data_IF_415553236020
#
_entry.id   IF_415553236020
#
_cell.length_a   1.000
_cell.length_b   1.000
_cell.length_c   1.000
_cell.angle_alpha   90.00
_cell.angle_beta   90.00
_cell.angle_gamma   90.00
#
_symmetry.space_group_name_H-M   'P 1'
#
loop_
_entity.id
_entity.type
_entity.pdbx_description
1 polymer ?
#
# COMPACT_ATOMS: atom_id res chain seq x y z
N UNK A 1 10.71 4.87 -18.08
CA UNK A 1 11.58 3.97 -16.19
C UNK A 1 10.44 2.88 -16.17
N UNK A 2 10.66 1.95 -17.32
CA UNK A 2 9.86 0.56 -16.78
C UNK A 2 9.96 -0.44 -15.62
N UNK A 3 8.74 -0.18 -14.76
CA UNK A 3 8.73 -1.20 -13.81
C UNK A 3 8.43 -2.53 -13.49
N UNK A 4 9.31 -3.14 -12.80
CA UNK A 4 8.96 -4.79 -12.85
C UNK A 4 7.89 -5.49 -11.94
N UNK A 5 7.27 -5.88 -11.93
CA UNK A 5 6.13 -6.71 -10.67
C UNK A 5 7.07 -7.18 -10.00
N UNK A 6 7.21 -7.22 -8.50
CA UNK A 6 8.01 -8.13 -7.99
C UNK A 6 6.84 -9.15 -7.05
N UNK A 7 7.25 -10.47 -6.92
CA UNK A 7 6.08 -11.22 -6.42
C UNK A 7 6.86 -11.14 -4.77
N UNK A 8 6.00 -11.44 -4.07
CA UNK A 8 6.03 -11.53 -2.51
C UNK A 8 7.00 -12.99 -2.23
N UNK A 9 7.86 -12.62 -1.88
CA UNK A 9 9.34 -13.73 -1.53
C UNK A 9 10.63 -12.94 -2.53
N UNK A 10 10.91 -12.97 -3.56
CA UNK A 10 11.11 -11.97 -4.12
C UNK A 10 11.97 -10.91 -3.96
N UNK A 11 11.93 -10.30 -3.52
CA UNK A 11 12.48 -8.96 -2.85
C UNK A 11 12.58 -8.72 -1.02
N UNK A 12 13.51 -9.64 -0.38
CA UNK A 12 13.80 -9.73 0.93
C UNK A 12 13.30 -8.44 2.24
N UNK A 13 13.75 -7.25 1.66
CA UNK A 13 13.61 -6.09 2.01
C UNK A 13 12.00 -5.73 1.95
N UNK A 14 11.43 -5.74 0.96
CA UNK A 14 9.90 -5.32 1.06
C UNK A 14 9.29 -6.10 1.25
N UNK A 15 9.65 -7.64 1.80
CA UNK A 15 8.90 -8.63 2.66
C UNK A 15 8.96 -8.45 4.50
N UNK A 16 10.46 -7.60 4.60
CA UNK A 16 10.69 -7.50 5.88
C UNK A 16 9.78 -6.22 6.31
N UNK A 17 9.78 -5.57 5.60
CA UNK A 17 8.90 -3.85 5.70
C UNK A 17 7.66 -4.35 5.56
N UNK A 18 7.04 -5.34 4.94
CA UNK A 18 5.58 -5.38 5.14
C UNK A 18 5.39 -6.45 6.23
N UNK A 19 6.19 -7.51 6.35
CA UNK A 19 5.99 -8.29 7.72
C UNK A 19 5.78 -7.24 9.14
N UNK A 20 6.89 -6.26 9.25
CA UNK A 20 7.14 -5.60 10.58
C UNK A 20 5.56 -4.42 10.53
N UNK A 21 5.31 -3.89 9.35
CA UNK A 21 4.05 -3.60 9.28
C UNK A 21 3.00 -4.24 9.23
N UNK A 22 2.79 -5.19 9.04
CA UNK A 22 1.68 -6.01 9.22
C UNK A 22 1.51 -6.44 11.01
N UNK A 23 2.80 -6.61 11.63
CA UNK A 23 2.40 -6.85 12.95
C UNK A 23 2.36 -5.51 13.99
N UNK A 24 1.99 -4.31 13.10
CA UNK A 24 1.11 -3.08 13.77
C UNK A 24 -0.28 -3.10 13.37
N UNK A 25 -0.74 -3.54 12.54
CA UNK A 25 -1.76 -3.32 11.85
C UNK A 25 -2.63 -5.09 11.81
N UNK A 26 -2.48 -5.91 12.87
CA UNK A 26 -3.27 -7.28 12.76
C UNK A 26 -5.01 -6.86 13.03
N UNK A 27 -5.11 -7.35 11.91
CA UNK A 27 -6.90 -7.34 11.54
C UNK A 27 -7.51 -5.80 11.57
N UNK A 28 -8.24 -5.45 10.32
CA UNK A 28 -9.10 -4.80 9.75
C UNK A 28 -8.45 -3.59 8.75
N UNK A 29 -6.91 -4.18 8.42
CA UNK A 29 -6.44 -2.76 7.50
C UNK A 29 -5.66 -3.52 6.44
N UNK A 30 -6.07 -2.97 4.98
CA UNK A 30 -5.67 -3.32 4.08
C UNK A 30 -5.21 -2.37 2.98
N UNK A 31 -3.90 -2.59 2.29
CA UNK A 31 -3.25 -1.60 1.20
C UNK A 31 -4.38 -1.62 -0.13
N UNK A 32 -4.97 -0.70 -0.62
CA UNK A 32 -5.43 -0.12 -1.68
C UNK A 32 -4.90 1.30 -2.69
N UNK A 33 -4.98 0.46 -3.80
CA UNK A 33 -4.81 1.76 -4.93
C UNK A 33 -6.21 2.24 -5.13
N UNK A 34 -6.49 3.11 -5.41
CA UNK A 34 -8.01 3.62 -5.66
C UNK A 34 -7.90 5.39 -6.48
N UNK A 35 -8.44 5.50 -6.99
CA UNK A 35 -8.27 6.60 -8.02
C UNK A 35 -8.76 8.58 -7.12
N UNK A 36 -8.52 8.99 -6.61
CA UNK A 36 -8.93 10.01 -6.45
C UNK A 36 -8.60 11.55 -7.18
N UNK A 37 -9.07 12.17 -7.55
CA UNK A 37 -8.93 13.51 -8.53
C UNK A 37 -8.40 13.44 -9.55
N UNK A 38 -8.37 11.77 -10.19
CA UNK A 38 -7.42 11.65 -11.25
C UNK A 38 -6.16 11.21 -10.96
N UNK A 39 -5.70 11.05 -9.74
CA UNK A 39 -4.59 10.62 -8.91
C UNK A 39 -4.48 9.09 -8.38
N UNK A 40 -3.79 8.53 -8.86
CA UNK A 40 -3.67 6.78 -8.05
C UNK A 40 -3.04 7.43 -6.75
N UNK A 41 -3.60 6.98 -5.88
CA UNK A 41 -3.68 7.29 -4.02
C UNK A 41 -3.38 5.57 -4.05
N UNK A 42 -2.11 5.64 -3.23
CA UNK A 42 -1.86 4.25 -2.68
C UNK A 42 -2.13 4.81 -1.21
N UNK A 43 -3.08 3.99 -0.35
CA UNK A 43 -3.48 4.53 0.75
C UNK A 43 -3.54 3.17 1.57
N UNK A 44 -3.41 3.14 2.70
CA UNK A 44 -3.69 2.02 3.48
C UNK A 44 -4.83 2.01 4.52
N UNK A 45 -5.51 1.38 4.34
CA UNK A 45 -7.19 1.57 4.71
C UNK A 45 -7.56 0.79 5.99
N UNK A 46 -7.86 1.46 6.98
CA UNK A 46 -8.41 0.50 8.45
C UNK A 46 -10.23 0.95 8.01
N UNK A 47 -10.42 -0.79 7.90
CA UNK A 47 -11.95 -0.72 8.13
C UNK A 47 -12.56 -0.71 9.50
N UNK A 48 -11.83 -1.08 10.27
CA UNK A 48 -12.91 -0.56 11.65
C UNK A 48 -12.89 0.86 11.78
N UNK A 49 -11.78 1.91 11.86
CA UNK A 49 -12.11 3.10 11.60
C UNK A 49 -12.25 3.89 10.84
N UNK A 50 -12.22 3.07 9.57
CA UNK A 50 -12.52 3.87 8.03
C UNK A 50 -11.67 5.06 8.28
N UNK A 51 -10.42 4.74 8.56
CA UNK A 51 -9.30 5.90 8.59
C UNK A 51 -8.91 5.62 7.01
N UNK A 52 -7.59 6.41 6.31
CA UNK A 52 -7.26 6.41 5.46
C UNK A 52 -5.82 6.75 5.43
N UNK A 53 -4.44 6.28 5.47
CA UNK A 53 -3.69 6.84 5.61
C UNK A 53 -2.84 6.66 4.01
N UNK A 54 -2.66 8.09 3.80
CA UNK A 54 -2.51 7.91 2.31
C UNK A 54 0.01 8.41 2.00
N UNK A 55 0.29 7.17 1.91
CA UNK A 55 1.80 6.64 1.55
C UNK A 55 2.02 7.27 0.05
N UNK A 56 1.25 7.54 -0.86
CA UNK A 56 1.88 7.92 -2.37
C UNK A 56 0.54 9.26 -2.90
N UNK A 57 0.95 9.16 -3.62
CA UNK A 57 -0.29 9.58 -4.96
C UNK A 57 0.86 9.65 -6.68
N UNK A 58 0.36 9.25 -7.32
CA UNK A 58 0.38 9.10 -8.64
C UNK A 58 -0.22 9.76 -9.85
N UNK A 59 0.16 10.94 -10.58
CA UNK A 59 -0.68 11.63 -11.54
C UNK A 59 -1.40 10.67 -12.65
N UNK A 60 -1.93 10.43 -13.08
CA UNK A 60 -2.41 9.86 -14.45
C UNK A 60 -1.55 10.11 -15.83
N UNK A 61 -0.52 9.68 -16.25
CA UNK A 61 0.71 10.16 -17.46
C UNK A 61 -0.16 9.52 -18.78
#
# INVERSE_FOLDING_TARGET
>A
MEYEEVLEGENKVLDEVFSEFSKVFSRGVRWDIFEEDGEFVLGLIDFETSQVLIIGREEEK
#
